data_IF_290319863776
#
_entry.id   IF_290319863776
#
_cell.length_a   1.000
_cell.length_b   1.000
_cell.length_c   1.000
_cell.angle_alpha   90.00
_cell.angle_beta   90.00
_cell.angle_gamma   90.00
#
_symmetry.space_group_name_H-M   'P 1'
#
loop_
_entity.id
_entity.type
_entity.pdbx_description
1 polymer ?
#
# COMPACT_ATOMS: atom_id res chain seq x y z
N UNK A 1 21.95 -12.94 11.07
CA UNK A 1 21.35 -12.87 12.01
C UNK A 1 19.67 -12.66 11.78
N UNK A 2 18.81 -13.14 12.14
CA UNK A 2 17.56 -12.66 12.27
C UNK A 2 17.49 -11.36 13.45
N UNK A 3 16.86 -10.61 12.96
CA UNK A 3 16.69 -9.30 14.09
C UNK A 3 15.01 -9.66 14.54
N UNK A 4 15.72 -10.17 16.32
CA UNK A 4 14.42 -10.39 16.77
C UNK A 4 13.50 -9.12 16.98
N UNK A 5 12.28 -9.38 16.37
CA UNK A 5 11.18 -8.05 16.44
C UNK A 5 11.10 -7.55 17.59
N UNK A 6 10.76 -6.23 18.08
CA UNK A 6 10.61 -5.88 18.76
C UNK A 6 9.17 -5.91 19.69
N UNK A 7 9.31 -6.05 20.60
CA UNK A 7 7.73 -5.89 21.22
C UNK A 7 6.37 -5.05 20.80
N UNK A 8 6.93 -3.61 20.34
CA UNK A 8 6.36 -2.89 19.29
C UNK A 8 5.87 -3.13 17.88
N UNK A 9 6.83 -3.86 17.39
CA UNK A 9 6.69 -4.67 15.88
C UNK A 9 5.52 -5.42 15.47
N UNK A 10 5.40 -6.63 17.04
CA UNK A 10 4.77 -7.43 17.13
C UNK A 10 3.40 -6.88 17.05
N UNK A 11 2.69 -5.87 17.99
CA UNK A 11 1.61 -5.49 18.22
C UNK A 11 1.52 -4.69 16.54
N UNK A 12 2.02 -3.98 15.95
CA UNK A 12 2.08 -3.23 14.66
C UNK A 12 1.51 -4.32 13.71
N UNK A 13 1.93 -5.62 13.84
CA UNK A 13 1.82 -6.56 12.83
C UNK A 13 0.47 -7.27 13.25
N UNK A 14 -0.09 -7.54 14.68
CA UNK A 14 -1.15 -7.99 15.23
C UNK A 14 -2.06 -7.21 14.77
N UNK A 15 -1.57 -5.56 15.01
CA UNK A 15 -3.34 -4.83 14.27
C UNK A 15 -3.32 -4.56 13.00
N UNK A 16 -2.51 -4.79 11.97
CA UNK A 16 -2.54 -4.96 11.00
C UNK A 16 -3.09 -5.91 10.08
N UNK A 17 -2.71 -7.69 11.21
CA UNK A 17 -3.74 -8.71 11.00
C UNK A 17 -5.22 -8.57 11.49
N UNK A 18 -5.47 -7.66 12.70
CA UNK A 18 -6.98 -7.58 13.06
C UNK A 18 -7.60 -6.59 11.69
N UNK A 19 -6.95 -5.94 11.75
CA UNK A 19 -7.66 -4.43 10.54
C UNK A 19 -8.17 -5.71 9.54
N UNK A 20 -7.07 -5.88 8.70
CA UNK A 20 -7.27 -6.93 7.53
C UNK A 20 -8.44 -8.12 7.57
N UNK A 21 -8.48 -9.08 8.75
CA UNK A 21 -9.40 -10.29 9.17
C UNK A 21 -10.78 -9.33 9.35
N UNK A 22 -10.70 -8.37 9.93
CA UNK A 22 -11.91 -7.87 10.65
C UNK A 22 -12.48 -6.48 10.33
N UNK A 23 -12.20 -5.92 9.67
CA UNK A 23 -11.74 -4.92 8.92
C UNK A 23 -11.30 -3.93 10.76
N UNK A 24 -11.63 -2.10 10.60
CA UNK A 24 -11.41 -1.18 11.62
C UNK A 24 -11.92 -1.66 12.94
N UNK A 25 -12.69 -2.13 12.84
CA UNK A 25 -13.61 -2.42 14.17
C UNK A 25 -12.86 -3.55 15.04
N UNK A 26 -12.24 -4.50 14.45
CA UNK A 26 -11.47 -5.76 14.89
C UNK A 26 -10.14 -5.45 15.79
N UNK A 27 -9.98 -4.00 15.29
CA UNK A 27 -8.88 -3.29 15.47
C UNK A 27 -8.57 -2.88 17.15
N UNK A 28 -8.77 -3.52 18.02
CA UNK A 28 -8.77 -3.09 20.28
C UNK A 28 -7.64 -3.56 20.08
N UNK A 29 -7.25 -2.93 21.85
CA UNK A 29 -5.96 -3.38 22.23
C UNK A 29 -6.04 -4.45 22.86
N UNK A 30 -7.45 -4.89 23.35
CA UNK A 30 -8.03 -6.02 23.99
C UNK A 30 -7.57 -7.14 22.78
N UNK A 31 -8.12 -6.94 21.43
CA UNK A 31 -8.03 -7.76 20.66
C UNK A 31 -6.37 -8.17 19.90
N UNK A 32 -5.87 -7.28 20.02
CA UNK A 32 -4.13 -7.35 20.19
C UNK A 32 -3.45 -8.21 20.94
N UNK A 33 -3.82 -7.92 22.69
CA UNK A 33 -3.46 -8.86 23.51
C UNK A 33 -4.32 -10.51 23.12
N UNK A 34 -5.44 -10.46 23.09
CA UNK A 34 -5.38 -11.86 22.78
C UNK A 34 -4.66 -12.32 21.65
N UNK A 35 -4.70 -11.54 20.41
CA UNK A 35 -3.90 -12.20 19.40
C UNK A 35 -2.76 -12.92 19.45
N UNK A 36 -1.79 -12.02 20.69
CA UNK A 36 -0.64 -12.44 21.17
C UNK A 36 -0.18 -12.96 22.32
N UNK A 37 -1.39 -13.45 22.90
CA UNK A 37 -1.42 -14.27 24.06
C UNK A 37 -0.70 -13.56 25.55
N UNK A 38 -1.24 -12.25 25.03
CA UNK A 38 -0.62 -11.02 26.59
C UNK A 38 -1.44 -11.21 27.51
N UNK A 39 -0.83 -10.76 28.47
CA UNK A 39 -1.63 -10.33 29.65
C UNK A 39 -2.75 -8.78 29.00
N UNK A 40 -3.61 -8.61 29.70
CA UNK A 40 -4.96 -7.59 29.51
C UNK A 40 -4.06 -6.40 29.99
N UNK A 41 -4.19 -5.65 28.96
CA UNK A 41 -3.50 -3.96 28.95
C UNK A 41 -2.27 -3.99 28.67
N UNK A 42 -1.24 -4.88 28.30
CA UNK A 42 -0.15 -4.75 27.38
C UNK A 42 0.30 -4.19 26.74
N UNK A 43 -0.91 -4.18 25.35
CA UNK A 43 -1.00 -3.49 24.12
C UNK A 43 -1.26 -1.75 24.62
N UNK A 44 -2.16 -1.40 25.60
CA UNK A 44 -2.00 -0.14 26.37
C UNK A 44 -1.10 0.50 26.76
N UNK A 45 0.08 -0.11 27.46
CA UNK A 45 1.44 0.16 27.80
C UNK A 45 2.39 0.79 26.96
N UNK A 46 2.43 0.27 25.63
CA UNK A 46 3.07 0.98 24.63
C UNK A 46 2.23 1.87 23.36
N UNK A 47 1.00 1.65 23.34
CA UNK A 47 0.10 2.31 22.22
C UNK A 47 -0.93 2.96 23.31
N UNK A 48 -1.16 4.36 24.16
CA UNK A 48 -1.91 4.59 25.11
C UNK A 48 -3.38 5.08 24.62
N UNK A 49 -3.84 5.20 23.72
CA UNK A 49 -5.19 5.87 22.78
C UNK A 49 -4.84 4.96 21.18
N UNK A 50 -6.20 4.82 20.72
CA UNK A 50 -6.43 4.11 19.94
C UNK A 50 -5.57 4.58 17.99
N UNK A 51 -5.26 6.32 18.23
CA UNK A 51 -4.98 6.90 17.47
C UNK A 51 -3.69 7.03 17.56
N UNK A 52 -2.62 6.62 18.29
CA UNK A 52 -1.34 6.25 18.37
C UNK A 52 -1.05 4.74 17.96
N UNK A 53 -2.07 3.89 17.95
CA UNK A 53 -2.09 2.70 17.71
C UNK A 53 -1.89 2.54 16.08
N UNK A 54 -3.34 3.15 15.64
CA UNK A 54 -3.33 3.40 14.36
C UNK A 54 -2.36 4.30 13.52
N UNK A 55 -1.94 5.23 14.05
CA UNK A 55 -0.55 6.24 13.21
C UNK A 55 0.74 4.47 13.26
N UNK A 56 0.81 3.86 14.14
CA UNK A 56 1.90 3.35 14.73
C UNK A 56 2.01 2.04 13.47
N UNK A 57 0.63 1.43 12.93
CA UNK A 57 0.66 0.20 12.09
C UNK A 57 0.50 0.76 10.49
N UNK A 58 -0.03 2.00 10.60
CA UNK A 58 0.45 3.12 9.18
C UNK A 58 1.86 2.96 9.17
N UNK A 59 2.55 3.58 9.89
CA UNK A 59 3.91 3.66 9.71
C UNK A 59 4.48 2.53 9.55
N UNK A 60 4.02 1.13 10.07
CA UNK A 60 4.60 0.28 9.53
C UNK A 60 4.39 -0.28 8.38
N UNK A 61 3.53 -0.26 7.51
CA UNK A 61 2.65 0.00 6.52
C UNK A 61 3.74 0.76 5.28
N UNK A 62 3.90 1.95 5.45
CA UNK A 62 4.96 2.36 4.93
C UNK A 62 6.43 2.22 4.88
N UNK A 63 6.29 1.88 5.89
CA UNK A 63 7.91 0.91 6.05
C UNK A 63 8.25 0.03 5.05
N UNK A 64 6.88 -0.97 4.98
CA UNK A 64 7.34 -1.75 4.41
C UNK A 64 7.25 -2.12 2.76
N UNK A 65 6.56 -0.94 2.44
CA UNK A 65 6.28 -0.32 1.50
C UNK A 65 8.02 0.31 0.57
N UNK A 66 8.32 1.17 1.60
CA UNK A 66 9.29 2.17 1.06
C UNK A 66 10.75 1.08 1.00
N UNK A 67 10.60 -0.04 1.49
CA UNK A 67 11.65 -1.15 2.26
C UNK A 67 11.09 -1.85 0.40
N UNK A 68 10.07 -2.31 -0.11
CA UNK A 68 9.98 -3.11 -1.06
C UNK A 68 10.45 -2.06 -2.46
N UNK A 69 10.21 -0.82 -2.71
CA UNK A 69 10.19 0.32 -3.47
C UNK A 69 12.09 0.05 -3.83
N UNK A 70 12.84 0.01 -2.59
CA UNK A 70 13.88 0.60 -2.00
C UNK A 70 14.91 -0.80 -3.04
N UNK A 71 14.21 -1.65 -2.92
CA UNK A 71 14.86 -3.09 -3.31
C UNK A 71 14.73 -3.03 -5.25
N UNK A 72 13.15 -3.02 -5.77
CA UNK A 72 13.31 -2.53 -6.72
C UNK A 72 13.78 -1.56 -7.22
N UNK A 73 14.29 -0.13 -6.59
CA UNK A 73 15.40 0.89 -7.39
C UNK A 73 16.67 0.19 -7.45
N UNK A 74 17.40 -0.85 -7.44
CA UNK A 74 18.49 -1.61 -7.72
C UNK A 74 18.53 -1.71 -9.03
N UNK A 75 17.61 -1.93 -9.84
CA UNK A 75 17.25 -2.49 -11.13
C UNK A 75 17.14 -1.18 -11.87
N UNK A 76 18.22 -1.11 -13.13
CA UNK A 76 18.00 -0.38 -14.10
C UNK A 76 16.01 -0.13 -14.48
N UNK A 77 16.42 1.59 -14.91
CA UNK A 77 14.78 2.15 -14.82
C UNK A 77 14.11 1.79 -16.31
N UNK A 78 12.74 1.33 -16.31
CA UNK A 78 12.46 1.08 -17.38
C UNK A 78 12.42 2.78 -18.72
N UNK A 79 12.61 2.18 -19.39
CA UNK A 79 13.08 3.06 -20.86
C UNK A 79 11.38 3.11 -21.80
N UNK A 80 10.47 2.38 -22.23
CA UNK A 80 9.78 2.12 -22.27
C UNK A 80 8.62 1.60 -22.04
N UNK A 81 7.11 2.21 -22.27
CA UNK A 81 5.86 2.19 -21.82
C UNK A 81 5.66 0.59 -21.42
N UNK A 82 6.37 0.04 -22.55
CA UNK A 82 6.26 -1.55 -22.69
C UNK A 82 6.80 -2.34 -21.42
N UNK A 83 7.77 -2.00 -21.03
CA UNK A 83 9.06 -2.33 -19.88
C UNK A 83 7.59 -1.98 -18.66
N UNK A 84 8.10 -0.41 -18.40
CA UNK A 84 7.58 -0.10 -17.06
C UNK A 84 5.98 -0.35 -17.24
N UNK A 85 4.73 -0.94 -18.30
CA UNK A 85 3.63 -1.57 -17.97
C UNK A 85 4.08 -3.07 -17.13
N UNK A 86 4.66 -3.64 -17.62
CA UNK A 86 5.61 -5.08 -17.11
C UNK A 86 5.94 -4.27 -15.60
N UNK A 87 6.83 -3.47 -15.13
CA UNK A 87 6.98 -3.65 -13.58
C UNK A 87 6.15 -3.26 -13.01
N UNK A 88 4.92 -2.13 -13.39
CA UNK A 88 3.22 -2.08 -12.89
C UNK A 88 3.19 -3.14 -12.60
N UNK A 89 2.51 -4.31 -13.38
CA UNK A 89 1.67 -5.43 -13.45
C UNK A 89 2.35 -6.16 -12.95
N UNK A 90 3.55 -6.46 -11.95
CA UNK A 90 4.43 -7.54 -11.44
C UNK A 90 4.31 -6.44 -10.01
N UNK A 91 4.52 -5.84 -10.07
CA UNK A 91 4.34 -5.12 -8.66
C UNK A 91 3.05 -4.83 -8.25
N UNK A 92 1.61 -4.71 -8.76
CA UNK A 92 0.29 -5.09 -8.93
C UNK A 92 -0.28 -6.44 -8.39
N UNK A 93 0.26 -7.61 -9.10
CA UNK A 93 0.59 -8.78 -8.24
C UNK A 93 1.07 -8.96 -6.93
N UNK A 94 2.13 -8.64 -6.88
CA UNK A 94 2.51 -8.58 -5.24
C UNK A 94 1.62 -8.17 -4.34
N UNK A 95 0.94 -6.78 -4.73
CA UNK A 95 -0.16 -5.65 -3.95
C UNK A 95 -1.01 -6.82 -3.90
N UNK A 96 -1.48 -7.71 -5.00
CA UNK A 96 -3.07 -8.36 -4.86
C UNK A 96 -2.61 -10.02 -4.04
N UNK A 97 -1.53 -10.46 -4.09
CA UNK A 97 -1.47 -11.67 -3.85
C UNK A 97 -0.41 -11.84 -2.44
N UNK A 98 0.73 -11.69 -2.75
CA UNK A 98 1.42 -11.58 -1.57
C UNK A 98 1.39 -10.38 -0.40
N UNK A 99 1.14 -8.97 -0.49
CA UNK A 99 0.69 -8.32 0.38
C UNK A 99 -0.67 -8.02 0.43
N UNK A 100 -1.49 -8.44 -0.06
CA UNK A 100 -2.56 -8.68 0.13
C UNK A 100 -3.54 -8.24 1.64
N UNK A 101 -2.73 -8.74 2.77
CA UNK A 101 -3.31 -8.12 3.96
C UNK A 101 -3.18 -7.09 3.78
N UNK A 102 -1.65 -6.35 3.91
CA UNK A 102 -1.27 -4.82 3.85
C UNK A 102 -2.70 -3.82 3.10
N UNK A 103 -2.78 -4.75 2.26
CA UNK A 103 -4.26 -3.66 1.29
C UNK A 103 -5.31 -3.82 1.85
N UNK A 104 -5.23 -4.55 2.49
CA UNK A 104 -6.86 -5.09 3.06
C UNK A 104 -7.00 -4.18 4.41
N UNK A 105 -6.02 -4.00 5.42
CA UNK A 105 -5.86 -3.17 6.42
C UNK A 105 -5.12 -1.96 6.14
N UNK A 106 -4.98 -1.39 5.08
CA UNK A 106 -4.73 0.16 4.42
C UNK A 106 -6.26 0.32 4.35
N UNK A 107 -6.83 -0.23 3.76
CA UNK A 107 -8.64 0.34 3.39
C UNK A 107 -9.55 -0.14 4.36
N UNK A 108 -9.11 -0.83 5.68
CA UNK A 108 -9.82 -1.14 6.91
C UNK A 108 -9.30 0.57 7.74
N UNK A 109 -8.08 0.83 7.58
CA UNK A 109 -7.81 1.88 8.26
C UNK A 109 -8.20 3.20 7.84
N UNK A 110 -9.02 3.85 6.51
CA UNK A 110 -8.87 4.23 5.98
C UNK A 110 -9.85 5.35 6.78
N UNK A 111 -10.87 4.10 7.42
CA UNK A 111 -12.07 5.36 8.06
C UNK A 111 -11.47 5.64 9.44
N UNK A 112 -10.25 5.18 9.76
CA UNK A 112 -9.83 6.08 11.28
C UNK A 112 -9.36 7.63 10.87
N UNK A 113 -8.69 7.06 9.70
CA UNK A 113 -7.50 8.41 8.75
C UNK A 113 -8.51 9.91 8.35
N UNK A 114 -9.72 9.26 8.33
CA UNK A 114 -10.57 10.11 7.24
C UNK A 114 -10.83 11.73 8.16
N UNK A 115 -10.57 11.54 9.54
CA UNK A 115 -11.08 12.85 10.11
C UNK A 115 -9.20 13.39 10.52
N UNK A 116 -8.01 12.79 9.92
CA UNK A 116 -6.80 12.48 10.59
C UNK A 116 -5.93 13.07 9.52
N UNK A 117 -5.66 14.35 9.06
CA UNK A 117 -4.48 14.70 7.98
C UNK A 117 -3.08 13.73 7.87
N UNK A 118 -2.53 13.73 9.27
CA UNK A 118 -1.27 12.74 9.43
C UNK A 118 -1.55 11.19 8.89
N UNK A 119 -2.63 10.81 9.62
CA UNK A 119 -2.75 9.06 9.49
C UNK A 119 -3.03 9.41 7.44
N UNK A 120 -3.96 10.57 7.14
CA UNK A 120 -4.08 10.20 5.29
C UNK A 120 -3.28 10.57 4.74
N UNK A 121 -2.15 11.31 5.36
CA UNK A 121 -0.50 11.52 4.58
C UNK A 121 0.40 10.28 4.48
N UNK A 122 -0.01 9.22 5.97
CA UNK A 122 0.65 7.94 6.05
C UNK A 122 0.36 7.03 4.92
N UNK A 123 -1.22 6.94 5.42
CA UNK A 123 -2.11 5.91 4.23
C UNK A 123 -1.71 5.86 2.56
N UNK A 124 -1.23 7.43 2.36
CA UNK A 124 -0.70 7.89 0.90
C UNK A 124 0.20 7.22 0.21
N UNK A 125 1.35 6.62 1.52
CA UNK A 125 2.06 6.31 0.90
C UNK A 125 2.50 5.08 1.25
N UNK A 126 1.34 3.94 1.43
CA UNK A 126 1.61 2.55 1.77
C UNK A 126 1.24 1.67 0.72
N UNK A 127 0.90 2.05 -0.94
CA UNK A 127 1.18 1.41 -1.87
C UNK A 127 2.11 1.80 -2.62
N UNK A 128 2.05 2.37 -3.15
CA UNK A 128 2.70 3.72 -4.12
C UNK A 128 3.58 4.55 -3.60
N UNK A 129 4.62 4.87 -4.64
CA UNK A 129 5.90 5.63 -4.02
C UNK A 129 5.61 6.79 -5.19
N UNK A 130 4.82 8.39 -4.71
CA UNK A 130 5.02 9.17 -5.65
C UNK A 130 6.42 9.53 -6.11
N UNK A 131 7.47 10.17 -5.31
CA UNK A 131 9.15 9.90 -5.58
C UNK A 131 9.16 8.65 -6.99
N UNK A 132 8.87 8.06 -6.57
CA UNK A 132 8.79 7.18 -7.98
C UNK A 132 8.43 6.68 -8.94
N UNK A 133 7.16 7.04 -9.28
CA UNK A 133 6.56 7.41 -9.76
C UNK A 133 6.68 8.57 -10.88
N UNK A 134 7.57 9.08 -10.08
CA UNK A 134 7.58 10.53 -10.78
C UNK A 134 9.10 10.55 -11.38
N UNK A 135 9.91 9.87 -11.25
CA UNK A 135 11.32 9.08 -11.59
C UNK A 135 10.55 8.65 -12.90
N UNK A 136 10.02 7.79 -12.74
CA UNK A 136 9.30 6.47 -14.21
C UNK A 136 8.68 7.34 -15.11
N UNK A 137 7.73 8.46 -14.61
CA UNK A 137 7.48 9.19 -16.06
C UNK A 137 8.25 10.36 -16.45
N UNK A 138 9.40 10.76 -15.90
CA UNK A 138 10.15 11.70 -15.72
C UNK A 138 11.26 10.82 -17.26
N UNK A 139 11.46 9.67 -16.65
CA UNK A 139 12.07 8.65 -18.04
C UNK A 139 11.75 8.44 -18.87
N UNK A 140 10.06 7.89 -18.77
CA UNK A 140 9.50 8.03 -19.99
C UNK A 140 9.16 9.04 -20.52
N UNK A 141 9.86 10.34 -20.43
CA UNK A 141 9.87 11.20 -21.25
C UNK A 141 8.10 12.18 -21.09
N UNK A 142 7.08 12.19 -20.05
CA UNK A 142 6.54 12.63 -19.92
C UNK A 142 6.41 14.40 -19.71
N UNK A 143 5.73 15.26 -20.16
CA UNK A 143 6.26 16.71 -19.76
C UNK A 143 6.28 17.35 -18.82
N UNK A 144 5.44 16.54 -18.12
CA UNK A 144 4.86 17.11 -16.47
C UNK A 144 4.82 15.76 -15.49
N UNK A 145 6.02 15.23 -15.48
CA UNK A 145 6.09 13.95 -14.61
C UNK A 145 5.37 13.67 -13.42
N UNK A 146 5.41 15.02 -12.22
CA UNK A 146 4.94 15.22 -11.16
C UNK A 146 3.19 15.31 -11.32
N UNK A 147 2.34 15.66 -12.43
CA UNK A 147 1.48 15.37 -12.90
C UNK A 147 0.58 14.60 -13.04
N UNK A 148 1.70 13.57 -14.56
CA UNK A 148 1.48 12.35 -14.74
C UNK A 148 1.77 11.45 -13.73
N UNK A 149 2.86 11.41 -12.91
CA UNK A 149 2.94 10.69 -11.30
C UNK A 149 1.70 10.53 -10.73
N UNK A 150 1.00 11.68 -10.49
CA UNK A 150 -0.55 11.39 -9.87
C UNK A 150 -1.31 10.83 -9.74
N UNK A 151 -1.97 11.50 -11.53
CA UNK A 151 -3.00 10.72 -12.35
C UNK A 151 -2.43 8.85 -12.51
N UNK A 152 -1.17 8.71 -12.97
CA UNK A 152 -1.05 7.33 -12.89
C UNK A 152 -1.30 6.97 -11.37
N UNK A 153 -0.69 7.12 -10.29
CA UNK A 153 -1.02 6.70 -9.05
C UNK A 153 -2.85 6.72 -8.71
N UNK A 154 -3.46 7.77 -9.23
CA UNK A 154 -4.69 7.56 -9.09
C UNK A 154 -5.50 6.34 -9.71
N UNK A 155 -5.07 6.17 -10.73
CA UNK A 155 -5.62 5.37 -11.53
C UNK A 155 -5.03 3.81 -11.21
N UNK A 156 -3.76 3.52 -10.79
CA UNK A 156 -3.53 2.34 -10.19
C UNK A 156 -4.08 2.16 -9.11
N UNK A 157 -4.59 3.21 -7.99
CA UNK A 157 -5.49 3.29 -6.53
C UNK A 157 -6.82 2.48 -7.01
N UNK A 158 -7.44 3.15 -7.88
CA UNK A 158 -8.87 2.64 -8.75
C UNK A 158 -8.57 1.13 -9.17
N UNK A 159 -7.41 0.89 -9.82
CA UNK A 159 -7.24 -0.39 -10.48
C UNK A 159 -7.01 -1.59 -9.04
N UNK A 160 -6.07 -1.29 -8.06
CA UNK A 160 -6.15 -2.14 -6.66
C UNK A 160 -7.51 -2.17 -5.79
N UNK A 161 -8.33 -1.04 -5.64
CA UNK A 161 -9.73 -1.27 -5.43
C UNK A 161 -10.70 -1.93 -6.00
N UNK A 162 -10.88 -1.67 -7.26
CA UNK A 162 -11.51 -2.56 -8.36
C UNK A 162 -11.38 -4.37 -7.75
N UNK A 163 -9.94 -4.43 -8.23
CA UNK A 163 -9.23 -6.38 -8.21
C UNK A 163 -9.69 -6.73 -6.80
N UNK A 164 -9.95 -5.85 -5.48
CA UNK A 164 -9.88 -5.94 -4.21
C UNK A 164 -11.57 -6.14 -3.63
N UNK A 165 -12.49 -4.94 -4.20
CA UNK A 165 -14.07 -4.93 -3.70
C UNK A 165 -15.01 -4.70 -4.97
N UNK A 166 -14.13 -4.26 -6.37
CA UNK A 166 -15.30 -3.98 -6.99
C UNK A 166 -15.59 -5.48 -8.02
N UNK A 167 -16.15 -4.85 -9.51
CA UNK A 167 -16.65 -5.79 -10.40
C UNK A 167 -15.34 -6.61 -10.38
N UNK A 168 -14.17 -6.48 -10.62
CA UNK A 168 -12.73 -7.46 -10.88
C UNK A 168 -12.63 -8.05 -9.67
N UNK A 169 -13.05 -8.49 -8.46
CA UNK A 169 -13.36 -9.20 -7.43
C UNK A 169 -14.09 -10.28 -8.07
N UNK A 170 -15.07 -10.18 -8.21
CA UNK A 170 -16.19 -11.04 -8.38
C UNK A 170 -15.86 -11.86 -10.12
N UNK A 171 -15.67 -11.41 -10.89
CA UNK A 171 -14.92 -12.08 -11.92
C UNK A 171 -13.73 -12.56 -12.07
N UNK A 172 -13.43 -14.19 -12.54
CA UNK A 172 -12.26 -14.82 -12.98
C UNK A 172 -11.83 -13.52 -14.44
N UNK A 173 -10.90 -12.91 -14.19
CA UNK A 173 -10.59 -12.11 -14.80
C UNK A 173 -9.41 -12.29 -15.75
N UNK A 174 -9.58 -12.86 -17.26
CA UNK A 174 -8.52 -12.94 -17.75
C UNK A 174 -7.95 -11.85 -18.23
N UNK A 175 -7.58 -10.81 -17.16
CA UNK A 175 -7.11 -9.80 -17.35
C UNK A 175 -5.81 -9.16 -17.86
N UNK A 176 -5.68 -8.84 -19.00
CA UNK A 176 -4.41 -7.98 -19.84
C UNK A 176 -4.69 -6.63 -18.83
N UNK A 177 -4.20 -6.79 -17.91
CA UNK A 177 -3.63 -5.85 -16.89
C UNK A 177 -2.52 -4.98 -17.54
N UNK A 178 -1.71 -5.75 -18.42
CA UNK A 178 -0.53 -5.25 -18.73
C UNK A 178 -0.91 -4.22 -19.63
N UNK A 179 -1.30 -4.37 -20.83
CA UNK A 179 -2.46 -3.91 -21.87
C UNK A 179 -3.25 -2.51 -21.16
N UNK A 180 -3.90 -2.35 -20.46
CA UNK A 180 -4.55 -1.25 -19.87
C UNK A 180 -3.64 -0.83 -18.97
N UNK A 181 -2.60 -1.17 -18.05
CA UNK A 181 -1.34 -0.20 -17.61
C UNK A 181 -0.47 0.59 -18.55
N UNK A 182 -0.35 -0.46 -20.07
CA UNK A 182 0.62 0.12 -21.14
C UNK A 182 -0.28 1.67 -21.68
N UNK A 183 -1.65 1.70 -21.87
CA UNK A 183 -2.70 2.19 -22.40
C UNK A 183 -2.75 3.32 -21.34
N UNK A 184 -2.93 3.73 -20.34
CA UNK A 184 -2.46 4.41 -19.53
C UNK A 184 -0.99 5.29 -19.61
N UNK A 185 -0.02 4.71 -19.66
CA UNK A 185 1.00 4.92 -19.74
C UNK A 185 1.43 5.85 -20.78
N UNK A 186 1.38 5.18 -22.08
CA UNK A 186 1.30 5.33 -23.25
C UNK A 186 0.64 6.77 -23.51
N UNK A 187 -0.67 7.18 -22.34
CA UNK A 187 -1.70 8.10 -22.81
C UNK A 187 -1.28 9.51 -21.84
N UNK A 188 -0.72 8.88 -21.12
CA UNK A 188 0.12 9.95 -20.11
C UNK A 188 1.42 10.68 -20.66
N UNK A 189 2.08 9.66 -21.16
CA UNK A 189 3.23 10.29 -21.44
C UNK A 189 2.79 11.27 -23.22
N UNK A 190 1.73 10.49 -23.74
CA UNK A 190 1.45 11.40 -24.98
C UNK A 190 0.59 12.95 -24.48
N UNK A 191 0.00 12.74 -23.25
CA UNK A 191 -0.55 14.05 -23.22
C UNK A 191 0.05 15.56 -22.87
N UNK A 192 -0.05 16.27 -23.99
CA UNK A 192 0.83 17.70 -24.20
C UNK A 192 0.25 18.66 -23.59
#
# INVERSE_FOLDING_TARGET
MAHRRSRRDLICEAALDLAADGGNHALTHQGIDARLGLARGSTSYYYRTRRALVSAAITRLATRSREHFADAASSDPPRTTEEAGRVIADHLETLLVDRRRDVLARYALAVDAAGDEELRAGLASCLFSLPAATALMGALGARDPAVAARDLISLLEGLVFDCTFGARALAPCVDDRRATIRLWLDTLVASR
#
